data_IF_444018940308
#
_entry.id   IF_444018940308
#
_cell.length_a   1.000
_cell.length_b   1.000
_cell.length_c   1.000
_cell.angle_alpha   90.00
_cell.angle_beta   90.00
_cell.angle_gamma   90.00
#
_symmetry.space_group_name_H-M   'P 1'
#
loop_
_entity.id
_entity.type
_entity.pdbx_description
1 polymer ?
#
# COMPACT_ATOMS: atom_id res chain seq x y z
N UNK A 1 11.10 -51.22 22.35
CA UNK A 1 10.33 -50.74 21.45
C UNK A 1 10.58 -49.40 21.39
N UNK A 2 11.56 -49.26 20.02
CA UNK A 2 11.45 -48.07 19.31
C UNK A 2 10.03 -47.68 18.66
N UNK A 3 9.79 -46.41 18.78
CA UNK A 3 8.38 -46.25 18.68
C UNK A 3 8.15 -45.56 17.19
N UNK A 4 8.54 -46.42 16.30
CA UNK A 4 8.50 -46.11 14.41
C UNK A 4 8.00 -44.89 14.34
N UNK A 5 6.37 -44.78 14.75
CA UNK A 5 5.44 -43.74 14.26
C UNK A 5 6.49 -42.40 14.63
N UNK A 6 6.64 -42.40 15.88
CA UNK A 6 7.87 -41.13 16.67
C UNK A 6 9.08 -40.77 15.52
N UNK A 7 9.40 -41.83 15.34
CA UNK A 7 10.84 -41.64 14.26
C UNK A 7 10.81 -41.34 13.10
N UNK A 8 9.43 -42.00 12.44
CA UNK A 8 8.93 -41.69 11.12
C UNK A 8 8.19 -39.72 11.20
N UNK A 9 7.70 -39.71 12.39
CA UNK A 9 7.33 -38.37 12.22
C UNK A 9 8.18 -37.15 12.64
N UNK A 10 9.03 -37.37 13.36
CA UNK A 10 10.53 -36.68 13.37
C UNK A 10 11.06 -36.70 11.98
N UNK A 11 11.59 -37.59 11.25
CA UNK A 11 12.03 -38.04 10.08
C UNK A 11 10.98 -36.80 8.99
N UNK A 12 10.07 -36.97 9.12
CA UNK A 12 9.27 -36.57 8.19
C UNK A 12 8.76 -34.95 8.56
N UNK A 13 8.94 -34.09 9.69
CA UNK A 13 8.20 -33.02 10.14
C UNK A 13 9.88 -32.60 10.54
N UNK A 14 9.55 -30.80 10.23
CA UNK A 14 10.67 -29.83 10.01
C UNK A 14 10.04 -29.21 11.62
N UNK A 15 11.09 -28.98 12.21
CA UNK A 15 10.28 -28.15 13.26
C UNK A 15 10.44 -26.92 13.05
N UNK A 16 9.33 -25.85 12.70
CA UNK A 16 9.82 -24.41 12.62
C UNK A 16 8.65 -24.05 13.74
N UNK A 17 9.54 -23.13 14.02
CA UNK A 17 8.85 -21.46 14.84
C UNK A 17 8.45 -20.62 13.89
N UNK A 18 7.01 -20.49 13.76
CA UNK A 18 6.47 -19.44 13.53
C UNK A 18 6.46 -18.28 14.54
N UNK A 19 7.43 -17.38 14.14
CA UNK A 19 7.31 -15.73 15.06
C UNK A 19 6.33 -15.31 14.85
N UNK A 20 5.63 -14.63 13.68
CA UNK A 20 4.40 -14.37 13.70
C UNK A 20 3.19 -14.78 14.52
N UNK A 21 3.36 -16.27 14.64
CA UNK A 21 2.15 -16.95 15.35
C UNK A 21 2.53 -17.02 16.47
N UNK A 22 3.64 -16.85 17.23
CA UNK A 22 4.62 -17.28 18.59
C UNK A 22 4.27 -18.20 19.14
N UNK A 23 4.77 -19.61 18.18
CA UNK A 23 5.01 -20.68 18.65
C UNK A 23 5.98 -21.22 19.39
N UNK A 24 7.10 -20.36 20.16
CA UNK A 24 8.01 -20.09 20.50
C UNK A 24 7.82 -20.14 22.18
N UNK A 25 8.84 -20.17 22.72
CA UNK A 25 9.03 -19.82 24.50
C UNK A 25 8.79 -18.45 24.62
N UNK A 26 7.63 -18.02 25.01
CA UNK A 26 7.56 -16.29 25.53
C UNK A 26 8.39 -16.30 26.97
N UNK A 27 9.07 -14.94 26.38
CA UNK A 27 10.02 -14.59 27.24
C UNK A 27 9.66 -13.36 27.82
N UNK A 28 10.29 -12.65 29.11
CA UNK A 28 9.63 -11.58 29.99
C UNK A 28 8.90 -11.43 31.33
N UNK A 29 8.07 -10.08 31.48
CA UNK A 29 7.51 -10.07 32.54
C UNK A 29 6.07 -10.96 32.73
N UNK A 30 5.67 -12.00 33.47
CA UNK A 30 4.82 -12.90 33.80
C UNK A 30 4.99 -14.06 32.93
N UNK A 31 6.36 -14.57 32.54
CA UNK A 31 6.84 -15.93 31.44
C UNK A 31 7.32 -16.53 32.15
N UNK A 32 7.37 -18.09 31.74
CA UNK A 32 8.91 -18.85 32.74
C UNK A 32 10.33 -17.96 32.51
N UNK A 33 10.62 -17.33 31.84
CA UNK A 33 11.48 -17.40 30.99
C UNK A 33 12.19 -15.71 31.42
N UNK A 34 12.88 -15.37 32.09
CA UNK A 34 12.78 -13.86 32.40
C UNK A 34 14.33 -13.01 31.53
N UNK A 35 14.21 -11.53 31.13
CA UNK A 35 15.46 -10.75 30.18
C UNK A 35 15.10 -10.13 31.30
N UNK A 36 16.49 -9.44 31.19
CA UNK A 36 17.63 -7.94 31.34
C UNK A 36 17.64 -7.51 30.78
N UNK A 37 17.24 -5.71 30.49
CA UNK A 37 18.22 -5.15 29.42
C UNK A 37 19.82 -5.11 29.69
N UNK A 38 20.55 -4.90 28.87
CA UNK A 38 22.15 -4.86 29.22
C UNK A 38 22.18 -3.22 28.28
N UNK A 39 22.55 -2.46 28.95
CA UNK A 39 23.13 -1.23 28.72
C UNK A 39 24.31 -1.31 27.31
N UNK A 40 24.43 -1.15 26.48
CA UNK A 40 25.63 -1.32 25.41
C UNK A 40 26.30 0.04 25.50
N UNK A 41 27.70 0.11 25.75
CA UNK A 41 28.36 1.24 25.59
C UNK A 41 29.92 1.24 24.67
N UNK A 42 30.23 2.30 25.02
CA UNK A 42 31.55 2.60 23.93
C UNK A 42 32.33 1.68 24.87
N UNK A 43 32.61 1.42 26.27
CA UNK A 43 33.39 0.25 26.78
C UNK A 43 33.26 -0.90 26.18
N UNK A 44 32.28 -1.25 24.96
CA UNK A 44 31.81 -3.16 25.22
C UNK A 44 32.70 -2.98 23.49
N UNK A 45 33.89 -2.73 23.19
CA UNK A 45 34.68 -3.06 22.23
C UNK A 45 34.75 -3.84 21.44
N UNK A 46 34.37 -5.09 21.76
CA UNK A 46 33.63 -6.38 21.10
C UNK A 46 32.95 -5.79 19.54
N UNK A 47 31.85 -5.06 20.36
CA UNK A 47 30.77 -4.63 19.74
C UNK A 47 30.97 -4.05 18.23
N UNK A 48 32.06 -3.27 18.15
CA UNK A 48 32.90 -2.32 17.18
C UNK A 48 33.44 -3.65 16.41
N UNK A 49 34.41 -4.58 16.65
CA UNK A 49 35.08 -5.40 16.21
C UNK A 49 33.77 -6.40 15.52
N UNK A 50 33.14 -6.82 16.21
CA UNK A 50 32.30 -8.02 15.57
C UNK A 50 31.28 -7.73 14.30
N UNK A 51 31.96 -8.39 13.42
CA UNK A 51 30.81 -7.94 11.83
C UNK A 51 30.12 -9.43 11.35
N UNK A 52 30.22 -10.65 12.75
CA UNK A 52 29.81 -12.04 12.09
C UNK A 52 28.38 -12.17 12.19
N UNK A 53 28.36 -13.43 11.72
CA UNK A 53 26.60 -14.03 12.16
C UNK A 53 26.34 -14.65 13.69
N UNK A 54 25.54 -14.15 14.47
CA UNK A 54 25.21 -15.12 15.63
C UNK A 54 24.71 -16.65 15.35
N UNK A 55 25.60 -17.15 15.41
CA UNK A 55 25.39 -18.73 15.79
C UNK A 55 25.89 -19.14 14.19
N UNK A 56 25.51 -20.49 13.42
CA UNK A 56 25.45 -21.23 12.68
C UNK A 56 24.95 -20.66 11.46
N UNK A 57 25.66 -20.01 10.33
CA UNK A 57 25.10 -19.82 9.14
C UNK A 57 25.17 -20.88 8.05
N UNK A 58 24.24 -21.75 7.76
CA UNK A 58 24.33 -22.74 7.09
C UNK A 58 24.59 -22.66 5.46
N UNK A 59 24.86 -21.09 4.67
CA UNK A 59 25.21 -20.64 3.66
C UNK A 59 23.69 -21.12 2.66
N UNK A 60 22.41 -21.12 3.33
CA UNK A 60 21.26 -21.73 2.31
C UNK A 60 21.57 -20.82 1.42
N UNK A 61 21.35 -21.46 0.12
CA UNK A 61 21.55 -20.70 -1.52
C UNK A 61 20.06 -19.76 -1.45
N UNK A 62 18.86 -20.48 -0.56
CA UNK A 62 17.66 -19.73 -0.67
C UNK A 62 17.53 -18.95 0.46
N UNK A 63 18.15 -18.54 1.40
CA UNK A 63 18.48 -17.88 2.20
C UNK A 63 17.56 -17.71 3.26
N UNK A 64 16.72 -19.20 3.45
CA UNK A 64 16.02 -19.16 5.21
C UNK A 64 16.05 -19.27 5.91
N UNK A 65 17.55 -20.23 5.91
CA UNK A 65 17.71 -19.78 7.42
C UNK A 65 19.38 -19.54 7.71
N UNK A 66 19.04 -17.95 7.26
CA UNK A 66 20.54 -17.40 7.69
C UNK A 66 20.81 -17.25 9.62
N UNK A 67 21.60 -16.82 9.63
CA UNK A 67 21.68 -16.60 11.17
C UNK A 67 21.65 -15.53 11.46
N UNK A 68 21.03 -14.43 12.53
CA UNK A 68 21.33 -13.41 12.74
C UNK A 68 22.33 -12.48 12.87
N UNK A 69 22.38 -11.46 12.57
CA UNK A 69 23.52 -10.26 12.55
C UNK A 69 23.50 -9.78 14.07
N UNK A 70 25.12 -9.44 14.53
CA UNK A 70 24.94 -8.89 15.31
C UNK A 70 24.56 -7.39 16.08
N UNK A 71 25.10 -7.00 16.93
CA UNK A 71 24.08 -5.64 17.19
C UNK A 71 24.13 -4.54 16.39
N UNK A 72 25.59 -4.15 16.24
CA UNK A 72 26.30 -3.15 15.39
C UNK A 72 25.50 -2.69 13.99
N UNK A 73 25.89 -4.05 13.56
CA UNK A 73 26.20 -4.10 11.63
C UNK A 73 25.09 -5.02 11.04
N UNK A 74 24.92 -4.98 9.75
CA UNK A 74 23.94 -5.69 9.11
C UNK A 74 24.75 -7.20 8.25
N UNK A 75 23.85 -7.94 7.99
CA UNK A 75 24.64 -9.52 7.12
C UNK A 75 25.52 -8.85 6.26
N UNK A 76 26.07 -7.64 5.57
CA UNK A 76 26.77 -7.11 4.96
C UNK A 76 27.58 -5.92 5.53
N UNK A 77 28.13 -5.87 6.63
CA UNK A 77 28.61 -5.20 7.18
C UNK A 77 28.60 -3.92 7.34
N UNK A 78 27.08 -3.31 6.69
CA UNK A 78 26.98 -1.63 6.95
C UNK A 78 26.34 -1.98 8.30
N UNK A 79 26.46 -0.68 8.72
CA UNK A 79 26.26 -0.22 9.96
C UNK A 79 24.30 0.23 9.99
N UNK A 80 23.76 -0.97 11.38
CA UNK A 80 22.35 -0.53 10.90
C UNK A 80 21.75 0.78 11.41
N UNK A 81 20.84 1.06 10.73
CA UNK A 81 19.82 2.10 11.55
C UNK A 81 19.76 2.31 12.62
N UNK A 82 19.15 1.04 13.45
CA UNK A 82 19.01 1.22 14.89
C UNK A 82 20.26 1.68 15.64
N UNK A 83 21.49 1.29 15.06
CA UNK A 83 22.48 1.49 15.41
C UNK A 83 23.12 3.34 15.37
N UNK A 84 23.13 4.11 14.44
CA UNK A 84 23.64 5.30 13.39
C UNK A 84 22.93 6.13 13.77
N UNK A 85 21.13 5.88 13.76
CA UNK A 85 20.39 6.93 14.15
C UNK A 85 19.44 6.53 15.18
N UNK A 86 19.24 6.29 16.26
CA UNK A 86 18.30 5.63 16.84
C UNK A 86 16.89 6.10 17.11
N UNK A 87 17.22 7.41 16.49
CA UNK A 87 15.66 8.42 16.80
C UNK A 87 15.10 8.21 15.02
N UNK A 88 15.85 8.33 14.35
CA UNK A 88 15.25 8.02 13.07
C UNK A 88 14.84 6.28 12.48
N UNK A 89 15.62 5.41 13.34
CA UNK A 89 14.96 4.32 13.17
C UNK A 89 13.77 3.96 13.68
N UNK A 90 13.41 4.69 14.73
CA UNK A 90 12.35 4.76 16.13
C UNK A 90 11.06 5.77 15.08
N UNK A 91 11.40 6.05 14.17
CA UNK A 91 10.29 7.52 13.86
C UNK A 91 10.19 8.55 14.99
N UNK A 92 11.23 9.08 15.62
CA UNK A 92 11.10 9.67 16.54
C UNK A 92 11.82 11.15 16.27
N UNK A 93 12.27 11.46 15.07
CA UNK A 93 12.49 12.40 14.54
C UNK A 93 11.51 13.98 14.36
N UNK A 94 10.16 13.16 13.72
CA UNK A 94 9.08 13.96 13.66
C UNK A 94 7.97 14.08 14.54
N UNK A 95 8.35 13.58 15.72
CA UNK A 95 7.94 13.88 17.18
C UNK A 95 8.96 14.65 17.97
N UNK A 96 8.36 15.68 18.44
CA UNK A 96 8.67 16.84 19.29
C UNK A 96 8.34 16.42 20.54
N UNK A 97 9.25 16.66 21.44
CA UNK A 97 9.31 16.47 22.92
C UNK A 97 8.03 16.79 23.30
N UNK A 98 6.91 16.85 24.96
CA UNK A 98 6.03 17.26 25.11
C UNK A 98 6.13 19.22 25.92
N UNK A 99 7.32 19.12 26.20
CA UNK A 99 8.12 20.71 26.58
C UNK A 99 8.13 21.56 25.79
N UNK A 100 8.50 21.15 24.13
CA UNK A 100 8.55 21.66 23.44
C UNK A 100 7.20 22.13 22.01
N UNK A 101 6.52 20.95 22.08
CA UNK A 101 5.36 21.04 21.40
C UNK A 101 4.30 22.18 21.62
N UNK A 102 3.90 22.75 22.68
CA UNK A 102 2.99 24.04 22.48
C UNK A 102 4.06 25.18 22.10
N UNK A 103 5.13 25.42 22.32
CA UNK A 103 5.69 26.72 21.78
C UNK A 103 5.96 26.66 20.01
N UNK A 104 6.42 25.25 19.57
CA UNK A 104 6.55 25.03 18.13
C UNK A 104 5.47 24.49 17.50
N UNK A 105 3.99 24.73 17.98
CA UNK A 105 2.80 24.62 17.03
C UNK A 105 2.40 26.22 17.44
N UNK A 106 2.68 26.56 18.46
CA UNK A 106 2.29 27.88 18.31
C UNK A 106 2.97 28.71 17.07
N UNK A 107 4.40 28.67 16.57
CA UNK A 107 4.81 29.32 15.42
C UNK A 107 3.98 28.93 14.74
N UNK A 108 4.07 27.69 14.41
CA UNK A 108 3.07 27.07 13.11
C UNK A 108 1.94 27.66 12.55
N UNK A 109 1.19 27.83 14.14
CA UNK A 109 -0.04 28.20 13.93
C UNK A 109 -0.04 30.21 13.20
N UNK A 110 1.25 30.67 13.70
CA UNK A 110 1.21 32.37 13.69
C UNK A 110 2.23 32.09 11.99
N UNK A 111 3.15 31.57 11.57
CA UNK A 111 3.04 31.01 10.55
C UNK A 111 2.12 31.10 9.43
N UNK A 112 1.38 30.42 9.68
CA UNK A 112 -0.08 30.33 8.98
C UNK A 112 -0.88 31.36 8.95
N UNK A 113 -0.82 32.34 9.94
CA UNK A 113 -1.62 33.56 10.06
C UNK A 113 -0.66 34.39 9.21
N UNK A 114 0.25 34.68 9.09
CA UNK A 114 1.00 35.56 8.18
C UNK A 114 0.85 34.94 6.48
N UNK A 115 0.77 33.99 6.37
CA UNK A 115 0.47 33.05 5.21
C UNK A 115 -1.03 33.06 4.61
N UNK A 116 -2.16 33.45 5.76
CA UNK A 116 -3.13 33.79 5.47
C UNK A 116 -3.59 35.19 4.79
N UNK A 117 -2.70 36.18 5.32
CA UNK A 117 -2.50 37.66 5.41
C UNK A 117 -2.01 37.99 4.01
N UNK A 118 -0.79 37.12 4.10
CA UNK A 118 -0.05 37.38 2.19
C UNK A 118 -1.41 36.96 1.60
N UNK A 119 -1.74 35.82 1.16
CA UNK A 119 -2.99 35.57 0.34
C UNK A 119 -3.80 35.76 0.22
N UNK A 120 -4.37 36.38 1.37
CA UNK A 120 -5.51 37.49 0.77
C UNK A 120 -5.29 38.85 0.19
N UNK A 121 -3.89 39.21 0.85
CA UNK A 121 -3.39 40.29 -0.24
C UNK A 121 -3.45 40.38 -1.45
N UNK A 122 -2.54 39.04 -2.17
CA UNK A 122 -2.44 38.78 -3.24
C UNK A 122 -4.14 38.48 -4.20
N UNK A 123 -5.11 37.98 -3.32
CA UNK A 123 -6.11 37.46 -4.20
C UNK A 123 -6.75 38.55 -4.36
N UNK A 124 -6.83 39.58 -3.38
CA UNK A 124 -7.66 41.52 -3.61
C UNK A 124 -6.93 42.09 -4.67
N UNK A 125 -5.67 42.03 -4.83
CA UNK A 125 -4.72 42.50 -5.99
C UNK A 125 -4.89 41.55 -6.91
N UNK A 126 -5.67 40.61 -7.23
CA UNK A 126 -5.60 39.73 -8.76
C UNK A 126 -6.90 40.17 -8.79
N UNK A 127 -7.49 40.10 -7.95
CA UNK A 127 -9.50 40.67 -8.36
C UNK A 127 -9.39 42.12 -9.01
N UNK A 128 -8.55 42.70 -8.72
CA UNK A 128 -8.35 44.18 -9.48
C UNK A 128 -8.18 44.01 -10.74
N UNK A 129 -7.12 43.36 -10.73
CA UNK A 129 -6.34 42.88 -12.30
C UNK A 129 -7.20 42.22 -13.21
N UNK A 130 -7.79 41.10 -12.38
CA UNK A 130 -9.05 40.52 -13.63
C UNK A 130 -10.19 41.63 -13.90
N UNK A 131 -10.52 42.14 -13.21
CA UNK A 131 -11.87 43.41 -13.45
C UNK A 131 -10.97 44.34 -14.25
N UNK A 132 -10.24 44.86 -14.35
CA UNK A 132 -9.42 45.37 -15.07
C UNK A 132 -9.61 45.12 -16.59
N UNK A 133 -8.69 43.67 -16.80
CA UNK A 133 -8.56 42.80 -18.04
C UNK A 133 -10.34 42.74 -18.62
N UNK A 134 -11.02 42.20 -18.05
CA UNK A 134 -12.25 41.71 -18.34
C UNK A 134 -12.74 43.36 -18.75
N UNK A 135 -12.95 44.86 -18.65
CA UNK A 135 -13.42 45.63 -19.28
C UNK A 135 -12.71 45.62 -20.38
N UNK A 136 -11.46 45.92 -20.42
CA UNK A 136 -10.42 45.61 -21.79
C UNK A 136 -10.76 45.03 -22.75
N UNK A 137 -11.26 43.70 -22.72
CA UNK A 137 -11.61 42.81 -23.12
C UNK A 137 -13.02 43.16 -24.40
N UNK A 138 -14.06 43.47 -23.37
CA UNK A 138 -15.46 44.18 -23.54
C UNK A 138 -15.45 45.02 -24.20
N UNK A 139 -14.37 45.87 -24.04
CA UNK A 139 -13.90 47.67 -24.64
C UNK A 139 -13.57 47.17 -26.39
N UNK A 140 -12.69 46.30 -25.88
CA UNK A 140 -12.32 45.38 -27.77
C UNK A 140 -13.01 44.72 -28.61
N UNK A 141 -13.68 43.66 -27.84
CA UNK A 141 -14.87 43.58 -28.98
C UNK A 141 -16.08 44.08 -29.12
N UNK A 142 -16.15 45.52 -28.72
CA UNK A 142 -17.69 46.37 -29.05
C UNK A 142 -16.87 47.32 -30.26
N UNK A 143 -15.17 47.18 -30.46
CA UNK A 143 -14.36 48.13 -31.23
C UNK A 143 -14.32 47.30 -32.62
N UNK A 144 -13.18 46.03 -32.36
CA UNK A 144 -12.50 45.03 -33.33
C UNK A 144 -12.77 43.10 -32.75
N UNK A 145 -14.07 42.84 -33.30
CA UNK A 145 -14.14 41.63 -33.66
C UNK A 145 -12.79 40.68 -33.74
N UNK A 146 -12.32 40.78 -34.70
CA UNK A 146 -10.86 39.80 -35.25
C UNK A 146 -10.25 40.85 -34.94
N UNK A 147 -9.09 40.59 -33.91
CA UNK A 147 -7.69 41.51 -33.66
C UNK A 147 -7.11 40.37 -32.94
N UNK A 148 -6.05 40.35 -33.41
CA UNK A 148 -4.92 39.74 -32.75
C UNK A 148 -4.82 39.79 -31.34
N UNK A 149 -4.73 41.28 -30.84
CA UNK A 149 -5.00 42.17 -29.73
C UNK A 149 -6.00 41.56 -28.83
N UNK A 150 -7.32 41.36 -29.11
CA UNK A 150 -8.53 41.25 -28.79
C UNK A 150 -8.03 39.70 -27.84
N UNK A 151 -7.39 38.18 -28.77
CA UNK A 151 -7.28 37.05 -28.47
C UNK A 151 -6.41 37.23 -27.45
N UNK A 152 -5.27 37.83 -27.84
CA UNK A 152 -4.11 38.02 -26.60
C UNK A 152 -4.59 38.25 -25.61
N UNK A 153 -5.37 39.43 -25.39
CA UNK A 153 -6.07 40.25 -23.93
C UNK A 153 -7.11 38.34 -23.45
N UNK A 154 -7.52 37.79 -24.24
CA UNK A 154 -8.63 36.75 -23.91
C UNK A 154 -7.72 35.58 -23.31
N UNK A 155 -6.82 35.68 -23.98
CA UNK A 155 -5.53 34.25 -23.37
C UNK A 155 -5.59 34.99 -21.93
N UNK A 156 -4.77 36.31 -21.82
CA UNK A 156 -4.25 37.06 -20.19
C UNK A 156 -5.21 37.05 -19.28
N UNK A 157 -6.76 37.10 -19.86
CA UNK A 157 -8.08 36.78 -18.69
C UNK A 157 -8.11 35.51 -18.07
N UNK A 158 -7.87 34.38 -18.97
CA UNK A 158 -7.65 33.03 -18.53
C UNK A 158 -7.31 32.97 -17.88
N UNK A 159 -6.01 33.15 -18.21
CA UNK A 159 -4.77 32.89 -16.91
C UNK A 159 -5.24 33.74 -15.75
N UNK A 160 -5.48 34.79 -15.67
CA UNK A 160 -5.95 35.42 -14.90
C UNK A 160 -6.51 34.71 -13.50
N UNK A 161 -7.89 33.98 -14.34
CA UNK A 161 -8.98 33.90 -13.73
C UNK A 161 -8.57 32.61 -13.21
N UNK A 162 -7.47 31.86 -14.24
CA UNK A 162 -7.09 30.54 -13.48
C UNK A 162 -5.89 30.70 -11.76
N UNK A 163 -5.52 31.88 -11.83
CA UNK A 163 -4.48 32.16 -11.36
C UNK A 163 -5.29 32.85 -9.58
N UNK A 164 -6.38 33.64 -9.91
CA UNK A 164 -7.29 33.86 -8.93
C UNK A 164 -8.00 32.18 -8.15
N UNK A 165 -8.51 31.49 -9.21
CA UNK A 165 -8.92 30.34 -8.43
C UNK A 165 -7.96 29.86 -7.56
N UNK A 166 -6.53 29.49 -8.36
CA UNK A 166 -5.46 28.54 -7.58
C UNK A 166 -4.77 29.49 -6.31
N UNK A 167 -5.09 30.61 -6.04
CA UNK A 167 -5.21 31.33 -4.72
C UNK A 167 -6.05 31.38 -3.82
N UNK A 168 -7.48 31.21 -4.56
CA UNK A 168 -8.22 31.05 -3.52
C UNK A 168 -8.64 30.06 -2.80
N UNK A 169 -8.22 28.94 -3.45
CA UNK A 169 -7.88 27.42 -3.18
C UNK A 169 -6.59 27.38 -2.24
N UNK A 170 -5.64 27.70 -2.57
CA UNK A 170 -4.40 28.11 -1.67
C UNK A 170 -4.85 28.52 0.13
N UNK A 171 -5.92 29.79 -0.40
CA UNK A 171 -6.24 30.80 0.96
C UNK A 171 -6.83 29.68 1.60
N UNK A 172 -7.88 28.87 0.85
CA UNK A 172 -8.98 27.49 2.05
C UNK A 172 -8.24 26.73 2.42
N UNK A 173 -7.03 26.28 1.99
CA UNK A 173 -6.20 24.86 2.43
C UNK A 173 -5.32 25.55 3.44
N UNK A 174 -4.41 27.08 3.44
CA UNK A 174 -4.15 27.57 4.83
C UNK A 174 -5.52 27.57 6.00
N UNK A 175 -6.22 28.13 5.69
CA UNK A 175 -7.51 28.40 6.45
C UNK A 175 -8.09 27.11 7.54
N UNK A 176 -7.89 25.71 6.55
CA UNK A 176 -8.59 24.67 7.18
C UNK A 176 -7.14 24.22 8.20
N UNK A 177 -5.56 24.37 7.25
CA UNK A 177 -4.58 24.15 8.14
C UNK A 177 -4.61 24.89 9.33
N UNK A 178 -5.00 26.20 9.35
CA UNK A 178 -4.93 26.90 10.70
C UNK A 178 -5.86 26.69 11.59
N UNK A 179 -7.07 26.39 11.45
CA UNK A 179 -8.38 25.90 12.25
C UNK A 179 -7.93 24.37 12.73
N UNK A 180 -7.21 23.44 12.20
CA UNK A 180 -6.89 22.31 12.71
C UNK A 180 -5.80 22.65 13.62
N UNK A 181 -5.00 23.25 13.49
CA UNK A 181 -3.56 23.68 13.90
C UNK A 181 -3.76 24.77 15.45
N UNK A 182 -4.95 25.18 15.65
CA UNK A 182 -5.27 26.01 16.85
C UNK A 182 -6.42 24.78 17.50
N UNK A 183 -6.99 24.37 17.06
CA UNK A 183 -7.51 22.93 17.84
C UNK A 183 -6.26 22.08 18.58
N UNK A 184 -5.57 21.71 17.56
CA UNK A 184 -4.32 20.91 18.12
C UNK A 184 -3.74 21.78 19.07
N UNK A 185 -3.38 22.90 19.04
CA UNK A 185 -2.61 23.89 20.03
C UNK A 185 -3.35 23.98 21.13
N UNK A 186 -4.78 24.10 21.00
CA UNK A 186 -5.62 23.78 22.64
C UNK A 186 -5.54 22.67 23.10
N UNK A 187 -5.35 21.51 22.63
CA UNK A 187 -5.27 20.54 23.35
C UNK A 187 -4.10 20.33 23.81
N UNK A 188 -3.00 20.47 22.94
CA UNK A 188 -1.49 20.96 24.13
C UNK A 188 -1.54 21.25 25.20
N UNK A 189 -2.26 22.45 25.14
CA UNK A 189 -2.18 23.46 26.56
C UNK A 189 -2.90 23.05 27.86
N UNK A 190 -3.70 21.78 26.91
CA UNK A 190 -4.14 20.84 28.39
C UNK A 190 -3.71 20.19 28.56
N UNK A 191 -2.32 19.76 28.12
CA UNK A 191 -1.29 18.59 28.38
C UNK A 191 -1.96 17.01 27.24
N UNK A 192 -2.83 17.93 26.61
CA UNK A 192 -2.76 16.34 25.82
C UNK A 192 -2.24 16.08 24.36
N UNK A 193 -1.28 15.19 24.90
CA UNK A 193 -0.11 14.80 24.01
C UNK A 193 -0.93 13.18 22.50
N UNK A 194 -2.22 13.32 23.08
CA UNK A 194 -2.24 12.09 22.20
C UNK A 194 -1.30 10.57 22.97
N UNK A 195 -1.52 9.70 22.16
CA UNK A 195 -0.98 8.35 22.52
C UNK A 195 0.64 8.22 22.31
N UNK A 196 1.33 8.22 22.96
CA UNK A 196 2.44 7.52 23.07
C UNK A 196 3.20 7.19 21.99
N UNK A 197 2.48 6.21 21.22
CA UNK A 197 2.56 4.97 20.27
C UNK A 197 1.88 6.15 19.00
N UNK A 198 1.62 7.20 18.55
CA UNK A 198 0.68 7.73 17.78
C UNK A 198 1.93 7.87 16.79
N UNK A 199 2.79 8.01 16.82
CA UNK A 199 4.09 8.27 15.45
C UNK A 199 4.25 7.08 14.96
N UNK A 200 4.00 5.88 15.68
CA UNK A 200 3.94 4.47 14.51
C UNK A 200 3.12 4.10 13.45
N UNK A 201 2.93 4.40 12.38
CA UNK A 201 2.00 3.80 10.99
C UNK A 201 2.14 2.51 11.17
N UNK A 202 3.76 1.60 11.01
CA UNK A 202 2.93 0.82 10.66
C UNK A 202 4.32 -0.52 12.22
N UNK A 203 2.94 -0.76 12.99
CA UNK A 203 3.41 -1.53 14.00
C UNK A 203 3.03 -2.95 13.84
N UNK A 204 4.37 -3.50 13.91
CA UNK A 204 4.19 -5.59 13.83
C UNK A 204 3.48 -5.57 14.63
N UNK A 205 2.44 -5.83 14.58
CA UNK A 205 1.49 -6.89 16.22
C UNK A 205 1.48 -8.36 15.30
N UNK A 206 1.20 -9.34 16.78
CA UNK A 206 1.66 -10.83 16.73
C UNK A 206 0.30 -11.23 15.50
N UNK A 207 0.09 -12.30 15.24
CA UNK A 207 -1.23 -12.79 14.29
C UNK A 207 -1.91 -12.83 15.17
N UNK A 208 -3.39 -12.46 14.89
CA UNK A 208 -4.39 -13.10 15.29
C UNK A 208 -3.90 -14.43 15.58
N UNK A 209 -4.77 -14.88 17.12
CA UNK A 209 -5.21 -16.37 17.03
C UNK A 209 -6.10 -16.96 16.17
N UNK A 210 -5.56 -17.31 14.79
CA UNK A 210 -6.92 -17.95 13.70
C UNK A 210 -7.47 -18.88 14.44
N UNK A 211 -8.82 -18.25 13.97
CA UNK A 211 -10.13 -19.11 14.18
C UNK A 211 -10.21 -20.84 13.87
N UNK A 212 -10.48 -21.42 14.87
CA UNK A 212 -10.62 -22.71 15.16
C UNK A 212 -11.06 -23.01 13.69
N UNK A 213 -10.08 -23.84 12.66
CA UNK A 213 -10.54 -24.79 11.32
C UNK A 213 -11.46 -25.74 11.73
N UNK A 214 -12.29 -26.00 10.85
CA UNK A 214 -13.34 -27.27 10.73
C UNK A 214 -12.29 -28.41 10.94
N UNK A 215 -12.91 -29.21 11.53
CA UNK A 215 -12.16 -30.49 11.72
C UNK A 215 -12.22 -31.77 10.39
N UNK A 216 -12.80 -30.94 9.57
CA UNK A 216 -12.97 -31.79 7.85
C UNK A 216 -12.00 -30.88 7.45
N UNK A 217 -11.71 -29.44 7.42
CA UNK A 217 -10.48 -28.70 6.93
C UNK A 217 -9.28 -29.40 7.09
N UNK A 218 -8.64 -29.80 8.35
CA UNK A 218 -7.74 -30.15 8.86
C UNK A 218 -7.25 -32.10 8.20
N UNK A 219 -8.82 -32.81 7.79
CA UNK A 219 -8.21 -33.63 7.42
C UNK A 219 -8.18 -33.71 5.78
N UNK A 220 -9.14 -32.69 5.41
CA UNK A 220 -8.60 -32.70 3.83
C UNK A 220 -7.25 -32.23 3.44
N UNK A 221 -7.13 -31.17 4.49
CA UNK A 221 -5.57 -30.80 4.19
C UNK A 221 -4.78 -32.01 4.57
N UNK A 222 -5.03 -32.35 5.37
CA UNK A 222 -4.14 -33.78 5.49
C UNK A 222 -3.68 -34.74 4.26
N UNK A 223 -4.77 -35.28 3.62
CA UNK A 223 -4.78 -36.09 2.62
C UNK A 223 -4.79 -35.45 1.48
N UNK A 224 -5.44 -34.38 1.14
CA UNK A 224 -5.53 -33.70 -0.55
C UNK A 224 -4.33 -34.08 -1.19
N UNK A 225 -2.84 -33.95 -0.57
CA UNK A 225 -1.83 -33.78 -1.43
C UNK A 225 -1.47 -35.32 -1.83
N UNK A 226 -1.55 -36.01 -0.77
CA UNK A 226 -1.55 -37.64 -1.66
C UNK A 226 -2.59 -37.88 -2.72
N UNK A 227 -3.58 -37.81 -2.04
CA UNK A 227 -4.75 -38.14 -3.09
C UNK A 227 -4.76 -37.34 -4.60
N UNK A 228 -4.04 -35.87 -4.62
CA UNK A 228 -4.20 -35.25 -6.35
C UNK A 228 -2.89 -36.10 -6.76
N UNK A 229 -1.90 -36.57 -6.08
CA UNK A 229 -0.73 -37.22 -6.73
C UNK A 229 -0.63 -38.71 -6.89
N UNK A 230 -1.97 -39.64 -6.47
CA UNK A 230 -2.38 -41.14 -6.81
C UNK A 230 -3.36 -40.44 -8.15
N UNK A 231 -4.21 -39.99 -7.92
CA UNK A 231 -5.04 -39.55 -9.00
C UNK A 231 -4.22 -39.20 -10.36
N UNK A 232 -3.72 -38.12 -10.07
CA UNK A 232 -2.29 -37.70 -11.08
C UNK A 232 -2.05 -39.01 -11.95
N UNK A 233 -1.42 -39.55 -11.13
CA UNK A 233 -0.66 -40.51 -11.98
C UNK A 233 -1.76 -41.82 -12.49
N UNK A 234 -2.69 -42.04 -11.58
CA UNK A 234 -3.75 -43.09 -12.23
C UNK A 234 -4.14 -42.16 -13.79
N UNK A 235 -4.43 -40.92 -13.79
CA UNK A 235 -5.09 -40.07 -14.63
C UNK A 235 -4.23 -40.68 -16.28
N UNK A 236 -2.85 -40.45 -16.17
CA UNK A 236 -1.39 -40.91 -17.17
C UNK A 236 -1.17 -42.13 -17.27
N UNK A 237 -1.84 -43.05 -16.59
CA UNK A 237 -1.84 -44.50 -16.67
C UNK A 237 -3.13 -45.41 -17.43
N UNK A 238 -3.84 -44.31 -17.11
CA UNK A 238 -4.96 -44.63 -17.38
C UNK A 238 -5.78 -44.43 -18.95
N UNK A 239 -5.68 -43.01 -19.09
CA UNK A 239 -5.95 -42.32 -20.31
C UNK A 239 -4.93 -41.65 -20.67
N UNK A 240 -3.59 -42.09 -21.40
CA UNK A 240 -2.29 -40.82 -21.76
C UNK A 240 -2.53 -40.01 -22.84
N UNK A 241 -3.57 -40.14 -23.82
CA UNK A 241 -3.78 -39.26 -24.92
C UNK A 241 -4.56 -37.94 -24.15
N UNK A 242 -5.64 -37.94 -23.20
CA UNK A 242 -6.43 -36.50 -22.55
C UNK A 242 -5.98 -36.24 -21.36
N UNK A 243 -4.90 -36.63 -20.99
CA UNK A 243 -4.20 -36.55 -19.57
C UNK A 243 -3.94 -34.64 -19.25
N UNK A 244 -3.21 -33.76 -20.31
CA UNK A 244 -3.99 -32.69 -20.13
C UNK A 244 -5.22 -32.15 -19.87
N UNK A 245 -6.44 -32.13 -20.16
CA UNK A 245 -7.70 -31.84 -20.25
C UNK A 245 -7.83 -32.13 -19.15
N UNK A 246 -7.88 -33.30 -18.59
CA UNK A 246 -8.63 -34.12 -17.09
C UNK A 246 -7.31 -33.22 -16.27
N UNK A 247 -6.39 -33.46 -16.41
CA UNK A 247 -5.76 -32.30 -15.07
C UNK A 247 -6.05 -30.93 -14.94
N UNK A 248 -6.75 -30.64 -15.74
CA UNK A 248 -7.15 -29.64 -15.30
C UNK A 248 -8.39 -29.41 -14.72
N UNK A 249 -9.03 -30.35 -15.41
CA UNK A 249 -10.21 -30.61 -14.28
C UNK A 249 -10.25 -31.24 -12.91
N UNK A 250 -9.01 -32.43 -12.63
CA UNK A 250 -8.84 -32.27 -11.41
C UNK A 250 -8.71 -31.15 -10.69
N UNK A 251 -7.43 -30.43 -11.10
CA UNK A 251 -7.01 -29.12 -10.37
C UNK A 251 -8.34 -28.35 -9.70
N UNK A 252 -8.82 -28.03 -10.83
CA UNK A 252 -10.70 -27.49 -10.95
C UNK A 252 -11.36 -27.95 -9.74
N UNK A 253 -11.46 -29.25 -9.10
CA UNK A 253 -12.06 -29.94 -8.70
C UNK A 253 -11.55 -29.90 -7.55
N UNK A 254 -10.01 -29.96 -6.99
CA UNK A 254 -9.50 -29.95 -5.94
C UNK A 254 -9.63 -28.31 -5.33
N UNK A 255 -9.32 -27.61 -6.44
CA UNK A 255 -9.35 -26.44 -5.53
C UNK A 255 -11.19 -25.75 -5.33
N UNK A 256 -12.05 -26.42 -5.86
CA UNK A 256 -13.11 -25.64 -5.87
C UNK A 256 -13.56 -26.84 -4.20
N UNK A 257 -13.06 -28.39 -3.92
CA UNK A 257 -13.04 -28.54 -2.58
C UNK A 257 -12.33 -27.91 -1.60
N UNK A 258 -11.35 -27.50 -1.94
CA UNK A 258 -10.52 -26.67 -0.57
C UNK A 258 -10.99 -25.16 -0.39
N UNK A 259 -11.89 -24.74 -1.17
CA UNK A 259 -12.34 -23.50 -1.11
C UNK A 259 -13.48 -23.68 -0.07
N UNK A 260 -14.38 -24.84 -0.78
CA UNK A 260 -15.28 -25.16 -0.30
C UNK A 260 -15.26 -25.46 1.78
N UNK A 261 -14.30 -26.92 1.98
CA UNK A 261 -13.54 -26.62 3.09
C UNK A 261 -13.02 -25.57 4.11
N UNK A 262 -12.78 -24.87 3.17
CA UNK A 262 -12.51 -23.46 3.79
C UNK A 262 -13.19 -21.75 4.40
N UNK A 263 -14.65 -22.70 3.62
CA UNK A 263 -15.78 -21.52 3.72
C UNK A 263 -15.64 -20.64 2.35
N UNK A 264 -15.26 -20.24 1.76
CA UNK A 264 -14.58 -20.13 0.71
C UNK A 264 -15.15 -19.93 -0.68
N UNK A 265 -16.36 -21.04 -0.41
CA UNK A 265 -16.87 -21.44 -2.10
C UNK A 265 -17.06 -20.54 -2.59
N UNK A 266 -18.04 -19.71 -2.43
CA UNK A 266 -18.74 -18.88 -3.24
C UNK A 266 -17.45 -17.90 -3.89
N UNK A 267 -16.45 -17.07 -3.11
CA UNK A 267 -15.39 -16.46 -3.65
C UNK A 267 -14.29 -17.41 -4.92
N UNK A 268 -14.21 -18.65 -4.76
CA UNK A 268 -14.16 -19.17 -5.55
C UNK A 268 -14.83 -19.70 -6.64
N UNK A 269 -15.66 -20.10 -7.30
CA UNK A 269 -16.50 -19.63 -7.90
C UNK A 269 -17.30 -18.68 -8.83
N UNK A 270 -16.93 -17.51 -8.13
CA UNK A 270 -17.24 -15.85 -9.26
C UNK A 270 -15.69 -15.32 -9.70
N UNK A 271 -14.36 -16.04 -9.01
CA UNK A 271 -13.02 -15.96 -9.44
C UNK A 271 -12.68 -17.23 -10.77
N UNK A 272 -13.74 -18.40 -10.77
CA UNK A 272 -13.71 -19.02 -11.56
C UNK A 272 -14.62 -18.51 -13.05
N UNK A 273 -15.49 -18.01 -12.66
CA UNK A 273 -16.10 -17.24 -13.28
C UNK A 273 -15.48 -16.43 -13.94
N UNK A 274 -15.10 -15.46 -13.88
CA UNK A 274 -13.96 -14.18 -14.00
C UNK A 274 -13.29 -14.77 -14.81
N UNK A 275 -12.44 -15.89 -14.76
CA UNK A 275 -11.33 -16.06 -15.60
C UNK A 275 -12.35 -17.01 -16.42
N UNK A 276 -12.79 -17.96 -16.53
CA UNK A 276 -13.63 -18.25 -17.76
C UNK A 276 -13.94 -17.42 -18.87
N UNK A 277 -14.90 -16.63 -18.24
CA UNK A 277 -15.36 -15.28 -18.86
C UNK A 277 -13.62 -14.72 -19.64
N UNK A 278 -13.05 -14.45 -18.86
CA UNK A 278 -11.86 -13.37 -19.89
C UNK A 278 -11.37 -14.49 -20.72
N UNK A 279 -10.98 -16.16 -20.07
CA UNK A 279 -10.94 -16.95 -21.37
C UNK A 279 -11.70 -16.91 -22.96
N UNK A 280 -12.70 -16.99 -22.32
CA UNK A 280 -13.91 -17.20 -23.76
C UNK A 280 -14.08 -15.56 -24.30
N UNK A 281 -13.64 -14.48 -23.59
CA UNK A 281 -13.79 -13.25 -24.54
C UNK A 281 -12.04 -12.98 -24.88
N UNK A 282 -10.94 -13.84 -24.60
CA UNK A 282 -9.80 -13.63 -25.44
C UNK A 282 -9.99 -14.40 -26.90
N UNK A 283 -10.65 -15.53 -26.41
CA UNK A 283 -10.97 -17.00 -27.60
C UNK A 283 -12.18 -15.86 -28.38
N UNK A 284 -12.78 -15.31 -27.77
CA UNK A 284 -13.69 -14.30 -29.19
C UNK A 284 -13.37 -13.43 -29.92
N UNK A 285 -12.12 -12.77 -28.65
CA UNK A 285 -11.73 -11.61 -29.92
C UNK A 285 -10.56 -12.31 -30.68
N UNK A 286 -9.58 -13.40 -30.01
CA UNK A 286 -8.28 -13.99 -31.12
C UNK A 286 -9.66 -14.65 -32.37
N UNK A 287 -10.15 -15.20 -32.20
CA UNK A 287 -11.62 -15.63 -33.29
C UNK A 287 -12.17 -14.77 -34.26
N UNK A 288 -13.02 -13.33 -33.72
CA UNK A 288 -12.92 -12.64 -34.09
C UNK A 288 -12.59 -10.82 -34.34
N UNK A 289 -11.64 -11.00 -34.14
CA UNK A 289 -10.70 -10.01 -34.25
C UNK A 289 -10.81 -8.63 -35.33
N UNK A 290 -11.30 -8.83 -36.31
CA UNK A 290 -11.30 -8.16 -37.20
C UNK A 290 -12.85 -7.17 -37.07
N UNK A 291 -13.76 -8.36 -36.49
CA UNK A 291 -14.98 -7.45 -36.40
C UNK A 291 -15.16 -6.58 -34.72
N UNK A 292 -14.20 -6.97 -33.63
CA UNK A 292 -13.89 -6.03 -32.98
C UNK A 292 -13.51 -4.53 -33.62
N UNK A 293 -12.28 -4.94 -34.48
CA UNK A 293 -11.70 -3.73 -34.73
C UNK A 293 -12.94 -2.70 -35.93
N UNK A 294 -13.80 -3.54 -36.61
CA UNK A 294 -14.36 -2.49 -37.23
C UNK A 294 -15.88 -2.04 -36.47
N UNK A 295 -16.34 -2.68 -35.65
CA UNK A 295 -17.06 -2.15 -34.43
C UNK A 295 -16.51 -0.70 -33.12
N UNK A 296 -15.09 -0.78 -33.57
CA UNK A 296 -14.12 -0.04 -33.10
C UNK A 296 -14.06 0.99 -33.79
N UNK A 297 -13.64 0.82 -34.95
CA UNK A 297 -13.33 2.09 -35.83
C UNK A 297 -15.16 2.89 -36.43
N UNK A 298 -16.55 1.74 -36.01
CA UNK A 298 -17.86 2.93 -36.48
C UNK A 298 -18.37 3.18 -35.02
N UNK A 299 -17.64 2.76 -33.65
CA UNK A 299 -17.68 3.86 -32.20
C UNK A 299 -16.96 5.14 -32.78
N UNK A 300 -15.77 5.11 -33.21
CA UNK A 300 -14.75 6.29 -33.30
C UNK A 300 -15.58 7.05 -34.18
N UNK A 301 -16.11 6.74 -35.41
CA UNK A 301 -16.97 7.56 -36.33
C UNK A 301 -18.11 8.10 -35.46
N UNK A 302 -18.94 7.61 -35.16
CA UNK A 302 -20.05 8.06 -34.50
C UNK A 302 -19.97 8.87 -33.36
N UNK A 303 -18.92 8.89 -32.24
CA UNK A 303 -18.04 9.54 -31.48
C UNK A 303 -17.81 10.93 -32.07
N UNK A 304 -16.89 10.86 -33.73
CA UNK A 304 -16.16 12.20 -34.57
C UNK A 304 -17.40 12.96 -34.92
N UNK A 305 -18.47 12.11 -35.32
CA UNK A 305 -20.14 12.50 -35.93
C UNK A 305 -20.70 13.10 -34.66
N UNK A 306 -20.72 13.05 -33.64
CA UNK A 306 -21.41 13.38 -32.48
C UNK A 306 -20.79 14.67 -31.95
N UNK A 307 -19.80 15.01 -32.16
CA UNK A 307 -18.63 15.73 -31.87
C UNK A 307 -18.80 16.92 -33.18
N UNK A 308 -18.36 16.71 -34.23
CA UNK A 308 -19.25 17.32 -35.57
C UNK A 308 -20.67 17.97 -34.85
N UNK A 309 -21.82 17.24 -35.01
CA UNK A 309 -22.90 17.91 -34.56
C UNK A 309 -23.05 18.74 -33.96
N UNK A 310 -22.27 18.59 -32.65
CA UNK A 310 -22.25 19.14 -31.32
C UNK A 310 -21.68 20.63 -31.87
N UNK A 311 -20.85 20.71 -32.95
CA UNK A 311 -19.61 21.83 -33.39
C UNK A 311 -20.90 22.59 -33.80
N UNK A 312 -21.17 22.07 -34.89
CA UNK A 312 -22.33 22.90 -36.26
C UNK A 312 -24.24 23.19 -34.84
N UNK A 313 -24.50 22.29 -34.19
CA UNK A 313 -25.71 23.20 -33.21
C UNK A 313 -25.52 23.48 -32.39
N UNK A 314 -23.98 23.57 -31.67
CA UNK A 314 -23.85 24.11 -29.90
C UNK A 314 -23.38 25.58 -30.44
N UNK A 315 -23.97 26.70 -30.69
CA UNK A 315 -24.09 27.68 -30.10
C UNK A 315 -24.78 27.52 -28.66
#
# INVERSE_FOLDING_TARGET
>A
PLNLETGLRGLLSIPFVDYARGDGPSIGPQQAEDWTPILISNDDGWVDGYRGLWGLDTWDPLGGERAPSGPKYNRDGSVRLSWRAPLQWAGLDKVLPPNRAVTAMGKVVTDLEEQEKTLHEELVAQRRTLRSLELEVEALRSTQYLSSVLNEREEDLVQAETKLHALSEQLNSVKESQEAGNEHLARLKTGDFGPARAHIRHAVTPQPIAAPQSRAAYFWAAISGGLLLLLVVALIYLRPHYWPIWLIGVIVLFAGLDAAMRGKLSTFLIRLTILLALFTSGLLLYRFWLLAVVIGIIVLAIIMIRDNVREVFGR
#
